data_IF_047597117147
#
_entry.id   IF_047597117147
#
_cell.length_a   1.000
_cell.length_b   1.000
_cell.length_c   1.000
_cell.angle_alpha   90.00
_cell.angle_beta   90.00
_cell.angle_gamma   90.00
#
_symmetry.space_group_name_H-M   'P 1'
#
loop_
_entity.id
_entity.type
_entity.pdbx_description
1 polymer ?
#
# COMPACT_ATOMS: atom_id res chain seq x y z
N UNK A 1 -2.00 11.44 -4.65
CA UNK A 1 -1.14 12.67 -3.76
C UNK A 1 -0.67 12.39 -2.38
N UNK A 2 -1.09 10.95 -1.87
CA UNK A 2 -0.86 10.47 -0.27
C UNK A 2 0.64 10.14 -0.39
N UNK A 3 1.15 9.63 -1.66
CA UNK A 3 2.25 8.69 -1.29
C UNK A 3 3.37 9.94 -1.60
N UNK A 4 3.60 10.91 -2.46
CA UNK A 4 4.60 11.42 -3.32
C UNK A 4 5.61 12.10 -2.50
N UNK A 5 5.51 12.59 -0.57
CA UNK A 5 6.31 12.80 -0.11
C UNK A 5 7.08 12.00 0.98
N UNK A 6 6.85 10.45 0.89
CA UNK A 6 7.71 10.03 1.47
C UNK A 6 9.02 9.49 1.30
N UNK A 7 9.99 9.45 1.76
CA UNK A 7 11.04 8.95 2.30
C UNK A 7 12.04 7.76 2.59
N UNK A 8 11.08 6.98 2.86
CA UNK A 8 10.91 5.86 3.08
C UNK A 8 11.60 4.62 2.34
N UNK A 9 12.72 4.21 2.13
CA UNK A 9 13.68 3.09 1.73
C UNK A 9 12.83 1.87 1.12
N UNK A 10 11.50 1.46 1.73
CA UNK A 10 10.82 0.29 1.21
C UNK A 10 9.94 1.01 -0.08
N UNK A 11 9.85 2.34 -0.67
CA UNK A 11 8.92 3.22 -1.36
C UNK A 11 7.68 3.48 -0.74
N UNK A 12 6.90 4.35 -0.99
CA UNK A 12 5.68 5.31 -0.68
C UNK A 12 4.39 4.01 -1.15
N UNK A 13 3.56 3.80 -0.09
CA UNK A 13 2.44 3.16 0.03
C UNK A 13 1.68 3.92 0.39
N UNK A 14 0.34 3.72 -0.20
CA UNK A 14 -1.01 4.52 0.66
C UNK A 14 -1.83 3.33 0.36
N UNK A 15 -2.92 3.91 1.53
CA UNK A 15 -4.00 2.88 1.74
C UNK A 15 -5.36 3.60 2.17
N UNK A 16 -6.40 3.78 1.52
CA UNK A 16 -7.47 3.99 1.81
C UNK A 16 -8.95 3.51 2.02
N UNK A 17 -9.21 3.46 3.05
CA UNK A 17 -11.04 2.44 3.54
C UNK A 17 -12.09 3.33 3.51
N UNK A 18 -13.07 2.59 2.74
CA UNK A 18 -14.24 3.59 2.29
C UNK A 18 -15.54 2.11 2.70
N UNK A 19 -16.05 3.24 3.56
CA UNK A 19 -17.59 2.57 3.58
C UNK A 19 -18.53 2.22 2.11
N UNK A 20 -19.08 1.22 2.69
CA UNK A 20 -19.67 0.89 0.91
C UNK A 20 -20.96 1.99 0.90
N UNK A 21 -21.86 2.35 -0.52
CA UNK A 21 -22.56 3.28 0.18
C UNK A 21 -23.86 2.31 0.58
N UNK A 22 -24.93 3.32 1.32
CA UNK A 22 -25.55 2.33 1.96
C UNK A 22 -26.60 1.62 1.31
N UNK A 23 -27.05 2.00 -0.50
CA UNK A 23 -27.78 1.42 -1.41
C UNK A 23 -27.07 -0.08 -1.83
N UNK A 24 -25.89 -0.48 -1.84
CA UNK A 24 -25.04 -1.27 -2.14
C UNK A 24 -24.61 -1.17 -3.78
N UNK A 25 -25.16 0.11 -4.50
CA UNK A 25 -24.96 0.74 -5.60
C UNK A 25 -23.56 1.54 -5.09
N UNK A 26 -22.65 1.38 -5.75
CA UNK A 26 -21.51 2.46 -6.34
C UNK A 26 -21.42 3.42 -7.11
N UNK A 27 -22.06 3.41 -7.92
CA UNK A 27 -22.98 3.84 -9.35
C UNK A 27 -23.74 4.20 -9.96
N UNK A 28 -24.24 5.15 -9.68
CA UNK A 28 -25.62 5.61 -10.66
C UNK A 28 -25.34 6.19 -11.58
N UNK A 29 -25.86 5.86 -12.72
CA UNK A 29 -25.27 6.50 -13.95
C UNK A 29 -25.59 7.93 -14.32
N UNK A 30 -27.07 7.77 -13.87
CA UNK A 30 -28.40 8.84 -13.58
C UNK A 30 -27.82 10.57 -12.90
N UNK A 31 -27.03 9.94 -11.96
CA UNK A 31 -26.25 10.44 -10.61
C UNK A 31 -25.32 11.61 -11.12
N UNK A 32 -25.16 12.93 -11.06
CA UNK A 32 -24.25 13.86 -11.90
C UNK A 32 -22.72 13.43 -10.67
N UNK A 33 -21.63 13.21 -12.26
CA UNK A 33 -20.29 12.91 -11.88
C UNK A 33 -19.57 13.64 -10.68
N UNK A 34 -20.26 14.70 -10.06
CA UNK A 34 -19.61 15.87 -8.72
C UNK A 34 -20.59 15.21 -7.98
N UNK A 35 -21.35 14.93 -8.02
CA UNK A 35 -22.08 14.61 -6.51
C UNK A 35 -21.90 12.70 -6.46
N UNK A 36 -21.73 11.96 -7.12
CA UNK A 36 -20.65 10.78 -6.88
C UNK A 36 -19.40 10.64 -6.15
N UNK A 37 -18.62 11.68 -6.99
CA UNK A 37 -17.13 12.10 -6.39
C UNK A 37 -17.47 12.43 -4.75
N UNK A 38 -18.38 13.70 -4.84
CA UNK A 38 -18.38 14.06 -3.24
C UNK A 38 -19.45 13.22 -2.31
N UNK A 39 -19.96 12.17 -2.35
CA UNK A 39 -20.68 10.96 -1.84
C UNK A 39 -19.37 9.90 -1.61
N UNK A 40 -18.15 9.43 -2.60
CA UNK A 40 -17.30 8.61 -2.43
C UNK A 40 -16.55 9.47 -1.94
N UNK A 41 -16.00 10.90 -1.17
CA UNK A 41 -15.26 11.61 -0.67
C UNK A 41 -15.95 11.13 0.89
N UNK A 42 -17.14 11.62 0.89
CA UNK A 42 -17.35 11.59 2.36
C UNK A 42 -17.91 10.27 3.08
N UNK A 43 -17.16 8.99 1.83
CA UNK A 43 -17.30 7.50 2.53
C UNK A 43 -16.26 7.11 2.68
N UNK A 44 -14.99 7.73 2.71
CA UNK A 44 -13.71 7.68 3.06
C UNK A 44 -13.80 7.93 4.72
N UNK A 45 -13.39 6.42 5.25
CA UNK A 45 -13.08 6.75 6.73
C UNK A 45 -12.19 6.52 7.55
N UNK A 46 -10.76 6.26 6.25
CA UNK A 46 -9.57 6.26 6.89
C UNK A 46 -8.33 6.43 5.95
N UNK A 47 -7.44 7.07 5.41
CA UNK A 47 -5.97 6.88 4.84
C UNK A 47 -5.03 7.50 5.38
N UNK A 48 -4.12 6.73 5.01
CA UNK A 48 -2.45 6.67 5.48
C UNK A 48 -1.43 6.00 4.57
N UNK A 49 -0.18 6.29 4.93
CA UNK A 49 0.66 5.94 4.08
C UNK A 49 1.52 4.90 4.87
N UNK A 50 2.74 4.11 4.66
CA UNK A 50 3.54 3.71 5.37
C UNK A 50 4.46 4.61 6.35
N UNK A 51 4.59 4.04 7.84
CA UNK A 51 5.62 4.95 8.45
C UNK A 51 6.54 4.44 9.19
N UNK A 52 7.61 4.81 8.95
CA UNK A 52 8.85 4.56 10.36
C UNK A 52 8.22 4.33 11.45
N UNK A 53 8.91 3.52 12.36
CA UNK A 53 8.57 3.63 13.76
C UNK A 53 10.52 3.45 14.63
N UNK A 54 10.96 2.69 14.64
CA UNK A 54 12.45 2.55 14.89
C UNK A 54 13.52 3.03 14.01
N UNK A 55 13.28 3.45 12.66
CA UNK A 55 14.78 4.04 12.00
C UNK A 55 13.45 5.06 10.85
N UNK A 56 14.25 6.26 11.39
CA UNK A 56 13.66 7.40 10.21
C UNK A 56 13.19 6.83 8.80
N UNK A 57 14.26 6.11 8.16
CA UNK A 57 13.79 5.70 6.86
C UNK A 57 13.61 4.49 6.37
N UNK A 58 12.82 3.65 7.54
CA UNK A 58 12.54 2.57 7.90
C UNK A 58 10.55 2.30 7.55
N UNK A 59 10.18 1.19 6.67
CA UNK A 59 9.01 1.27 6.25
C UNK A 59 8.05 0.16 7.68
N UNK A 60 8.66 0.33 8.54
CA UNK A 60 8.13 -0.36 9.79
C UNK A 60 6.30 -0.42 10.04
N UNK A 61 6.10 0.16 9.73
CA UNK A 61 4.31 0.22 10.02
C UNK A 61 3.81 0.20 8.46
N UNK A 62 3.37 -0.89 7.70
CA UNK A 62 2.53 -0.51 6.76
C UNK A 62 1.06 0.53 6.38
N UNK A 63 0.80 0.85 5.49
CA UNK A 63 -0.25 1.66 5.32
C UNK A 63 -1.39 1.36 5.60
N UNK A 64 -1.70 -0.25 5.58
CA UNK A 64 -3.05 -0.92 5.80
C UNK A 64 -3.01 -1.36 7.46
N UNK A 65 -2.00 -1.39 7.69
CA UNK A 65 -2.55 -1.32 9.66
C UNK A 65 -2.44 0.24 10.23
N UNK A 66 -1.32 1.45 9.59
CA UNK A 66 -1.63 2.48 9.86
C UNK A 66 -3.01 2.72 9.86
N UNK A 67 -3.49 2.40 8.87
CA UNK A 67 -4.85 3.17 8.31
C UNK A 67 -6.15 2.75 9.02
N UNK A 68 -6.05 0.90 9.59
CA UNK A 68 -6.71 0.07 10.72
C UNK A 68 -6.50 1.00 11.86
N UNK A 69 -5.10 1.04 12.66
CA UNK A 69 -4.96 1.52 13.34
C UNK A 69 -6.02 3.03 13.78
N UNK A 70 -5.60 3.88 12.91
CA UNK A 70 -6.64 5.33 12.91
C UNK A 70 -8.06 4.99 12.87
N UNK A 71 -8.97 4.11 12.57
CA UNK A 71 -10.14 3.85 12.39
C UNK A 71 -10.49 3.35 13.62
N UNK A 72 -10.19 2.20 14.01
CA UNK A 72 -9.95 2.25 15.71
C UNK A 72 -9.91 2.75 16.68
N UNK A 73 -8.80 3.51 16.89
CA UNK A 73 -8.78 4.91 17.24
C UNK A 73 -9.96 5.81 17.44
N UNK A 74 -10.42 5.91 16.05
CA UNK A 74 -11.17 6.70 16.11
C UNK A 74 -12.77 5.88 16.08
N UNK A 75 -13.34 4.75 17.18
CA UNK A 75 -13.94 3.75 16.91
C UNK A 75 -14.86 3.90 15.90
N UNK A 76 -14.09 3.84 14.59
CA UNK A 76 -15.02 3.57 13.25
C UNK A 76 -14.93 2.00 13.00
N UNK A 77 -16.02 1.59 12.80
CA UNK A 77 -16.16 0.53 12.02
C UNK A 77 -15.42 -0.07 10.65
N UNK A 78 -14.64 -0.95 10.54
CA UNK A 78 -14.58 -1.15 9.08
C UNK A 78 -15.31 -2.29 8.67
N UNK A 79 -16.19 -2.73 9.46
CA UNK A 79 -17.24 -3.97 9.39
C UNK A 79 -17.57 -4.10 7.33
N UNK A 80 -17.53 -5.00 6.80
CA UNK A 80 -17.63 -4.80 5.04
C UNK A 80 -17.32 -3.77 4.19
N UNK A 81 -16.43 -2.82 4.69
CA UNK A 81 -15.36 -2.28 4.03
C UNK A 81 -14.91 -2.39 2.74
N UNK A 82 -14.45 -1.56 1.97
CA UNK A 82 -13.58 -1.64 0.99
C UNK A 82 -12.28 -0.59 0.95
N UNK A 83 -11.06 -1.58 0.92
CA UNK A 83 -9.73 -0.97 1.19
C UNK A 83 -9.61 -0.87 -0.08
N UNK A 84 -8.56 0.32 -0.31
CA UNK A 84 -7.48 0.49 -1.83
C UNK A 84 -6.67 0.92 -1.59
N UNK A 85 -5.35 -0.03 -1.77
CA UNK A 85 -4.11 -0.14 -1.42
C UNK A 85 -3.49 -0.01 -2.87
N UNK A 86 -1.98 0.58 -2.60
CA UNK A 86 -1.59 0.83 -4.03
C UNK A 86 -0.51 0.31 -4.63
N UNK A 87 -0.62 -1.06 -3.29
CA UNK A 87 0.52 -2.17 -3.38
C UNK A 87 -0.20 -3.26 -2.65
N UNK A 88 0.30 -4.64 -3.65
CA UNK A 88 -0.35 -5.66 -2.92
C UNK A 88 -0.11 -5.81 -1.64
N UNK A 89 -1.21 -6.14 -0.73
CA UNK A 89 -0.69 -6.37 0.97
C UNK A 89 0.13 -7.36 1.16
N UNK A 90 1.22 -7.45 2.37
CA UNK A 90 2.12 -8.76 2.49
C UNK A 90 0.87 -9.53 2.85
N UNK A 91 1.29 -10.91 3.39
CA UNK A 91 0.58 -12.00 3.97
C UNK A 91 -0.06 -11.37 5.53
N UNK A 92 0.82 -10.73 6.51
CA UNK A 92 0.62 -10.12 7.73
C UNK A 92 -0.33 -8.92 7.48
N UNK A 93 -0.54 -7.75 6.47
CA UNK A 93 -1.18 -7.17 6.15
C UNK A 93 -2.76 -7.37 6.04
N UNK A 94 -2.56 -8.56 4.42
CA UNK A 94 -3.67 -9.34 4.36
C UNK A 94 -4.63 -9.95 5.70
N UNK A 95 -3.69 -10.79 6.47
CA UNK A 95 -4.44 -11.17 7.71
C UNK A 95 -4.94 -10.36 8.39
N UNK A 96 -4.70 -9.36 8.80
CA UNK A 96 -5.11 -7.76 9.38
C UNK A 96 -6.29 -6.93 9.30
N UNK A 97 -6.18 -7.14 7.64
CA UNK A 97 -7.31 -7.09 6.86
C UNK A 97 -8.91 -7.65 7.18
N UNK A 98 -8.38 -8.93 6.78
CA UNK A 98 -9.37 -10.07 7.05
C UNK A 98 -10.22 -10.11 8.49
N UNK A 99 -8.98 -10.01 9.41
CA UNK A 99 -9.55 -9.94 10.99
C UNK A 99 -10.57 -8.52 11.15
N UNK A 100 -10.02 -7.24 10.23
CA UNK A 100 -11.18 -6.36 10.35
C UNK A 100 -12.30 -6.10 9.88
N UNK A 101 -12.24 -7.55 9.25
CA UNK A 101 -13.80 -7.46 8.49
C UNK A 101 -14.11 -6.76 7.45
N UNK A 102 -13.12 -6.46 6.37
CA UNK A 102 -13.41 -5.89 5.54
C UNK A 102 -13.11 -6.69 4.39
N UNK A 103 -14.19 -6.45 3.38
CA UNK A 103 -14.67 -7.25 2.49
C UNK A 103 -14.36 -7.40 1.02
N UNK A 104 -13.61 -6.16 0.61
CA UNK A 104 -13.00 -5.98 -0.53
C UNK A 104 -11.91 -5.23 -0.69
N UNK A 105 -10.49 -5.39 -1.13
CA UNK A 105 -9.66 -4.91 -1.24
C UNK A 105 -9.38 -4.85 -2.77
N UNK A 106 -8.87 -4.06 -2.88
CA UNK A 106 -8.41 -3.35 -4.46
C UNK A 106 -6.83 -2.74 -4.64
N UNK A 107 -6.76 -3.13 -5.43
CA UNK A 107 -5.06 -3.05 -5.61
C UNK A 107 -4.49 -2.78 -7.17
N UNK A 108 -3.46 -1.95 -6.88
CA UNK A 108 -2.99 -1.78 -8.20
C UNK A 108 -2.21 -3.10 -9.39
N UNK A 109 -1.83 -4.19 -8.50
CA UNK A 109 -1.10 -4.86 -9.07
C UNK A 109 -1.55 -6.56 -8.38
N UNK A 110 -1.60 -7.22 -9.34
CA UNK A 110 -2.06 -8.60 -8.40
C UNK A 110 -1.53 -9.54 -7.24
N UNK A 111 -2.22 -9.94 -6.84
CA UNK A 111 -1.33 -10.64 -5.08
C UNK A 111 -0.82 -11.38 -5.20
N UNK A 112 -0.54 -11.94 -4.20
CA UNK A 112 0.47 -13.45 -4.37
C UNK A 112 -0.84 -14.47 -4.84
N UNK A 113 -0.46 -15.51 -5.30
CA UNK A 113 -1.67 -17.08 -5.26
C UNK A 113 -1.86 -17.27 -3.92
N UNK A 114 -0.88 -17.28 -3.01
CA UNK A 114 -1.77 -17.79 -1.52
C UNK A 114 -2.65 -16.66 -1.13
N UNK A 115 -2.34 -15.20 -1.56
CA UNK A 115 -3.06 -14.53 -0.75
C UNK A 115 -4.67 -14.64 -1.57
N UNK A 116 -4.67 -14.96 -2.92
CA UNK A 116 -5.40 -15.32 -4.06
C UNK A 116 -6.30 -16.37 -3.72
N UNK A 117 -5.62 -17.28 -3.07
CA UNK A 117 -6.26 -18.45 -2.56
C UNK A 117 -7.30 -18.44 -1.32
N UNK A 118 -6.54 -17.86 -0.45
CA UNK A 118 -7.21 -17.72 0.88
C UNK A 118 -8.60 -16.50 0.55
N UNK A 119 -8.58 -15.23 -0.06
CA UNK A 119 -9.12 -14.41 -0.55
C UNK A 119 -10.65 -15.01 -1.13
N UNK A 120 -10.54 -16.41 -1.71
CA UNK A 120 -11.22 -16.55 -2.45
C UNK A 120 -12.22 -17.44 -1.58
N UNK A 121 -11.36 -18.31 -0.72
CA UNK A 121 -11.65 -19.07 1.07
C UNK A 121 -12.56 -18.53 1.79
N UNK A 122 -12.47 -17.28 1.69
CA UNK A 122 -13.21 -16.37 2.90
C UNK A 122 -13.74 -15.47 2.26
N UNK A 123 -14.50 -15.91 1.11
CA UNK A 123 -15.19 -14.73 0.18
C UNK A 123 -14.93 -13.40 0.10
N UNK A 124 -13.67 -13.28 0.17
CA UNK A 124 -13.54 -11.91 0.06
C UNK A 124 -13.54 -11.49 -1.50
N UNK A 125 -13.60 -9.93 -1.32
CA UNK A 125 -13.60 -9.84 -2.67
C UNK A 125 -12.23 -9.09 -3.36
N UNK A 126 -11.20 -9.83 -3.76
CA UNK A 126 -9.95 -9.00 -4.32
C UNK A 126 -10.04 -9.10 -5.79
N UNK A 127 -9.80 -7.60 -6.08
CA UNK A 127 -9.56 -7.10 -7.55
C UNK A 127 -8.25 -6.33 -7.64
N UNK A 128 -7.65 -6.86 -8.59
CA UNK A 128 -6.44 -5.59 -9.41
C UNK A 128 -6.83 -5.29 -10.63
N UNK A 129 -5.95 -3.82 -10.57
CA UNK A 129 -6.97 -3.18 -11.83
C UNK A 129 -5.97 -3.80 -13.08
N UNK A 130 -6.80 -3.66 -14.35
CA UNK A 130 -5.83 -4.11 -15.03
C UNK A 130 -4.84 -2.64 -15.74
N UNK A 131 -3.71 -3.70 -16.70
CA UNK A 131 -3.11 -2.94 -17.28
C UNK A 131 -3.24 -1.62 -17.50
N UNK A 132 -4.31 -1.45 -18.56
CA UNK A 132 -4.79 -0.38 -19.49
C UNK A 132 -5.06 0.74 -18.50
N UNK A 133 -5.97 -0.04 -17.40
CA UNK A 133 -6.40 1.54 -16.29
C UNK A 133 -5.58 1.85 -15.72
N UNK A 134 -4.27 0.96 -15.41
CA UNK A 134 -3.10 1.52 -14.52
C UNK A 134 -2.18 2.96 -15.85
N UNK A 135 -2.16 2.31 -16.87
CA UNK A 135 -1.85 3.07 -17.75
C UNK A 135 -2.41 4.47 -18.07
N UNK A 136 -3.65 4.51 -17.57
CA UNK A 136 -4.07 5.83 -17.55
C UNK A 136 -4.52 6.50 -16.51
N UNK A 137 -4.15 5.25 -15.21
CA UNK A 137 -4.10 6.19 -14.22
C UNK A 137 -2.76 7.15 -13.68
N UNK A 138 -1.80 6.53 -14.32
CA UNK A 138 -0.31 7.12 -14.23
C UNK A 138 -0.34 8.43 -15.00
N UNK A 139 -0.98 8.67 -16.28
CA UNK A 139 -1.54 9.74 -17.26
C UNK A 139 -1.78 10.61 -16.67
N UNK A 140 -3.44 10.70 -16.02
CA UNK A 140 -4.13 11.22 -15.28
C UNK A 140 -3.37 12.17 -13.87
N UNK A 141 -2.25 11.41 -13.15
CA UNK A 141 -2.01 11.63 -12.73
C UNK A 141 -0.51 12.56 -13.32
N UNK A 142 -0.06 12.44 -14.03
CA UNK A 142 1.08 13.02 -14.31
C UNK A 142 0.51 14.42 -15.06
N UNK A 143 -0.89 14.88 -15.60
CA UNK A 143 -1.07 15.51 -15.75
C UNK A 143 -2.02 16.47 -14.32
N UNK A 144 -2.10 16.16 -13.49
CA UNK A 144 -2.67 16.81 -12.05
C UNK A 144 -1.39 17.21 -11.71
N UNK A 145 -0.32 16.28 -11.74
CA UNK A 145 0.98 16.93 -10.91
C UNK A 145 1.46 18.07 -11.70
N UNK A 146 1.45 18.28 -13.04
CA UNK A 146 2.16 19.42 -13.71
C UNK A 146 0.71 20.27 -13.89
N UNK A 147 -0.40 20.51 -13.54
CA UNK A 147 -1.53 21.34 -12.81
C UNK A 147 -0.58 21.78 -11.32
N UNK A 148 -0.57 20.87 -10.27
CA UNK A 148 -0.27 21.40 -8.59
C UNK A 148 1.01 22.14 -9.04
N UNK A 149 1.41 23.25 -9.95
CA UNK A 149 2.84 23.47 -9.31
C UNK A 149 3.89 22.98 -8.88
N UNK A 150 3.97 21.83 -8.13
CA UNK A 150 4.80 21.42 -7.36
C UNK A 150 5.71 20.55 -8.54
N UNK A 151 7.05 21.16 -9.04
CA UNK A 151 8.15 21.03 -9.58
C UNK A 151 9.40 19.90 -9.04
N UNK A 152 8.44 18.59 -9.12
CA UNK A 152 9.78 17.67 -8.85
C UNK A 152 9.40 16.84 -10.18
N UNK A 153 10.09 16.82 -11.25
CA UNK A 153 9.81 16.19 -12.56
C UNK A 153 9.88 14.44 -12.14
N UNK A 154 8.93 13.44 -12.98
CA UNK A 154 8.41 12.46 -13.05
C UNK A 154 10.06 11.65 -12.54
N UNK A 155 11.10 12.16 -13.12
CA UNK A 155 12.47 11.82 -13.74
C UNK A 155 13.47 11.73 -12.37
N UNK A 156 13.05 12.92 -11.79
CA UNK A 156 13.74 13.21 -10.86
C UNK A 156 13.09 11.88 -9.56
N UNK A 157 12.22 11.99 -9.44
CA UNK A 157 11.67 10.41 -8.50
C UNK A 157 11.69 9.25 -8.98
N UNK A 158 11.70 9.30 -9.98
CA UNK A 158 12.25 7.58 -11.17
C UNK A 158 13.38 7.58 -10.67
N UNK A 159 14.56 8.35 -10.95
CA UNK A 159 16.00 8.38 -10.57
C UNK A 159 16.44 8.21 -8.90
N UNK A 160 15.39 8.85 -8.14
CA UNK A 160 15.92 8.92 -6.52
C UNK A 160 15.17 7.29 -6.30
N UNK A 161 14.05 6.90 -6.91
CA UNK A 161 13.56 5.40 -6.70
C UNK A 161 14.50 4.62 -6.90
N UNK A 162 15.21 4.90 -8.30
CA UNK A 162 16.52 3.23 -8.99
C UNK A 162 17.44 3.67 -7.82
N UNK A 163 18.07 5.12 -7.74
CA UNK A 163 19.09 4.94 -6.75
C UNK A 163 19.00 4.27 -4.97
N UNK A 164 17.82 4.22 -4.64
CA UNK A 164 17.13 3.90 -3.35
C UNK A 164 17.07 2.34 -3.62
N UNK A 165 16.68 1.54 -4.53
CA UNK A 165 16.68 0.37 -4.78
C UNK A 165 17.81 -0.24 -5.23
N UNK A 166 19.02 0.41 -5.59
CA UNK A 166 20.48 -0.27 -5.28
C UNK A 166 20.83 -0.40 -3.96
N UNK A 167 20.78 1.00 -3.70
CA UNK A 167 21.31 1.01 -1.94
C UNK A 167 20.48 -0.33 -1.59
N UNK A 168 19.32 -0.65 -1.42
CA UNK A 168 18.94 -1.56 -1.09
C UNK A 168 19.61 -3.05 -1.64
N UNK A 169 20.14 -2.93 -2.47
CA UNK A 169 20.56 -4.18 -2.86
C UNK A 169 21.65 -4.65 -2.52
N UNK A 170 22.74 -3.38 -2.27
CA UNK A 170 23.53 -3.44 -1.55
C UNK A 170 23.70 -3.81 -0.21
N UNK A 171 23.29 -2.97 0.45
CA UNK A 171 22.60 -3.21 2.13
C UNK A 171 22.47 -4.57 2.15
N UNK A 172 21.53 -5.27 1.33
CA UNK A 172 20.58 -6.54 1.89
C UNK A 172 21.74 -7.93 1.44
N UNK A 173 23.05 -7.46 0.27
CA UNK A 173 24.06 -8.46 0.12
C UNK A 173 25.26 -8.17 1.21
N UNK A 174 25.42 -6.80 1.48
CA UNK A 174 25.98 -6.74 2.94
C UNK A 174 25.79 -7.62 4.13
N UNK A 175 24.42 -7.41 4.63
CA UNK A 175 23.78 -8.03 5.71
C UNK A 175 24.04 -9.54 5.53
N UNK A 176 23.79 -9.95 4.02
CA UNK A 176 23.81 -11.70 4.05
C UNK A 176 25.31 -11.94 4.56
N UNK A 177 26.65 -11.25 3.56
CA UNK A 177 28.32 -11.40 3.71
C UNK A 177 28.67 -11.84 5.02
N UNK A 178 27.83 -10.46 6.24
CA UNK A 178 28.32 -10.49 7.51
C UNK A 178 27.18 -11.91 8.20
N UNK A 179 26.34 -12.23 7.88
CA UNK A 179 25.65 -13.25 8.12
C UNK A 179 26.46 -14.74 7.77
N UNK A 180 27.16 -14.53 7.16
CA UNK A 180 28.13 -15.88 6.36
C UNK A 180 29.33 -15.62 7.32
N UNK A 181 30.11 -14.38 7.47
CA UNK A 181 31.09 -14.21 7.53
C UNK A 181 31.11 -15.13 9.42
N UNK A 182 29.89 -14.65 9.98
CA UNK A 182 29.56 -14.74 11.48
C UNK A 182 29.10 -16.32 11.85
N UNK A 183 28.93 -17.16 10.72
CA UNK A 183 29.09 -18.66 10.91
C UNK A 183 30.60 -19.16 10.69
N UNK A 184 31.36 -18.63 10.23
CA UNK A 184 32.53 -19.14 9.84
C UNK A 184 33.23 -18.97 10.98
N UNK A 185 33.07 -17.93 11.87
CA UNK A 185 33.82 -17.57 13.16
C UNK A 185 33.47 -18.69 14.11
N UNK A 186 32.17 -18.87 14.03
CA UNK A 186 31.32 -19.95 15.53
C UNK A 186 31.83 -21.45 15.02
N UNK A 187 32.41 -21.82 13.88
CA UNK A 187 32.71 -23.14 13.48
C UNK A 187 34.13 -23.77 13.95
N UNK A 188 34.93 -22.29 14.25
CA UNK A 188 36.52 -22.46 14.73
C UNK A 188 35.91 -22.50 16.21
N UNK A 189 35.28 -21.83 16.93
CA UNK A 189 35.63 -21.72 18.21
C UNK A 189 35.00 -22.73 19.04
N UNK A 190 34.28 -23.67 18.30
CA UNK A 190 33.88 -25.67 18.74
C UNK A 190 34.89 -26.58 18.71
N UNK A 191 35.74 -25.81 18.45
CA UNK A 191 36.97 -27.11 18.50
C UNK A 191 38.28 -26.76 19.25
N UNK A 192 38.51 -26.01 20.06
CA UNK A 192 39.50 -25.51 20.91
C UNK A 192 39.13 -26.48 22.09
#
# INVERSE_FOLDING_TARGET
>A
FLTRSIKLRQGSMGCIIVKPSKDGSSYDPELAKEQHQKAFFDSIIGASTNQSLYKRLDSDIHAEISTLGKCLQRGTSTQNCTVYITMPPCKRCFGALVAAGIQRIVTNKACDKVIQAVATTRNIQLVSMSEEFRIQQKERIATLVQKSGNATTHDDIEQDRIRRKEERKGHKQELRERSDNGRDTDSKKSRA
#
